data_IF_456137579505
#
_entry.id   IF_456137579505
#
_cell.length_a   1.000
_cell.length_b   1.000
_cell.length_c   1.000
_cell.angle_alpha   90.00
_cell.angle_beta   90.00
_cell.angle_gamma   90.00
#
_symmetry.space_group_name_H-M   'P 1'
#
loop_
_entity.id
_entity.type
_entity.pdbx_description
1 polymer ?
#
# COMPACT_ATOMS: atom_id res chain seq x y z
N UNK A 1 -30.00 -3.05 29.24
CA UNK A 1 -31.75 -2.76 28.40
C UNK A 1 -31.51 -1.96 26.85
N UNK A 2 -30.92 -3.19 26.25
CA UNK A 2 -30.59 -2.97 24.60
C UNK A 2 -31.93 -2.84 24.19
N UNK A 3 -32.35 -1.71 23.15
CA UNK A 3 -33.17 -1.46 22.37
C UNK A 3 -32.79 -1.95 21.07
N UNK A 4 -33.37 -2.95 20.88
CA UNK A 4 -33.41 -3.59 19.56
C UNK A 4 -34.97 -2.73 18.64
N UNK A 5 -33.46 -1.62 17.67
CA UNK A 5 -34.31 -1.36 16.27
C UNK A 5 -35.28 -2.62 16.04
N UNK A 6 -36.47 -2.21 15.35
CA UNK A 6 -36.89 -3.12 13.97
C UNK A 6 -36.06 -2.80 12.76
N UNK A 7 -35.13 -3.32 12.21
CA UNK A 7 -35.18 -3.27 10.66
C UNK A 7 -36.32 -3.66 10.25
N UNK A 8 -36.93 -2.36 9.23
CA UNK A 8 -37.74 -2.01 8.25
C UNK A 8 -37.17 -2.39 7.05
N UNK A 9 -37.99 -3.15 5.96
CA UNK A 9 -37.61 -3.60 4.84
C UNK A 9 -36.87 -4.57 4.46
N UNK A 10 -37.16 -5.63 3.69
CA UNK A 10 -36.89 -6.79 3.44
C UNK A 10 -36.22 -6.97 2.52
N UNK A 11 -34.46 -6.53 2.79
CA UNK A 11 -33.34 -6.83 2.12
C UNK A 11 -33.82 -8.38 1.67
N UNK A 12 -34.23 -8.56 0.37
CA UNK A 12 -33.82 -9.94 0.22
C UNK A 12 -32.78 -10.43 -0.23
N UNK A 13 -31.85 -11.37 0.67
CA UNK A 13 -30.63 -12.33 0.89
C UNK A 13 -30.56 -12.83 -0.60
N UNK A 14 -29.81 -12.85 -1.13
CA UNK A 14 -29.21 -14.09 -2.36
C UNK A 14 -28.50 -14.76 -2.22
N UNK A 15 -28.83 -16.39 -2.38
CA UNK A 15 -27.15 -16.73 -2.33
C UNK A 15 -26.79 -17.39 -3.52
N UNK A 16 -25.44 -17.33 -3.16
CA UNK A 16 -24.81 -17.42 -4.45
C UNK A 16 -25.28 -18.47 -5.55
N UNK A 17 -25.17 -19.73 -4.78
CA UNK A 17 -25.98 -21.06 -5.72
C UNK A 17 -27.02 -21.05 -6.59
N UNK A 18 -27.77 -20.37 -6.85
CA UNK A 18 -29.12 -19.69 -7.23
C UNK A 18 -28.55 -18.91 -8.25
N UNK A 19 -27.64 -17.92 -7.59
CA UNK A 19 -26.91 -16.79 -9.27
C UNK A 19 -26.18 -17.46 -10.29
N UNK A 20 -25.15 -18.16 -9.58
CA UNK A 20 -24.59 -19.25 -10.41
C UNK A 20 -25.26 -19.82 -11.62
N UNK A 21 -25.01 -19.64 -12.69
CA UNK A 21 -25.81 -20.07 -13.91
C UNK A 21 -26.97 -19.40 -14.65
N UNK A 22 -27.18 -18.81 -13.78
CA UNK A 22 -28.74 -17.26 -14.07
C UNK A 22 -27.84 -16.42 -15.41
N UNK A 23 -28.54 -16.56 -16.95
CA UNK A 23 -28.32 -15.38 -17.76
C UNK A 23 -28.23 -14.16 -17.05
N UNK A 24 -27.32 -13.35 -17.92
CA UNK A 24 -26.50 -12.29 -18.00
C UNK A 24 -27.41 -11.33 -18.95
N UNK A 25 -28.25 -10.23 -18.71
CA UNK A 25 -29.24 -9.21 -19.82
C UNK A 25 -28.42 -8.27 -19.70
N UNK A 26 -28.42 -7.29 -21.48
CA UNK A 26 -27.86 -6.13 -21.41
C UNK A 26 -29.19 -5.07 -20.93
N UNK A 27 -29.02 -4.28 -21.35
CA UNK A 27 -30.28 -3.03 -21.66
C UNK A 27 -31.37 -2.70 -22.71
N UNK A 28 -30.51 -4.11 -23.74
CA UNK A 28 -31.43 -4.13 -25.05
C UNK A 28 -32.21 -5.61 -24.73
N UNK A 29 -31.96 -6.19 -23.57
CA UNK A 29 -32.24 -7.66 -23.32
C UNK A 29 -31.55 -9.02 -23.75
N UNK A 30 -30.76 -8.54 -24.42
CA UNK A 30 -30.07 -9.92 -25.01
C UNK A 30 -29.18 -10.42 -23.81
N UNK A 31 -28.94 -11.78 -24.70
CA UNK A 31 -28.32 -12.78 -23.37
C UNK A 31 -26.64 -12.06 -23.62
N UNK A 32 -25.68 -12.01 -22.36
CA UNK A 32 -24.45 -11.12 -22.77
C UNK A 32 -23.60 -12.81 -22.10
N UNK A 33 -24.40 -13.16 -21.48
CA UNK A 33 -23.61 -15.12 -20.82
C UNK A 33 -24.54 -15.07 -19.65
N UNK A 34 -23.53 -15.90 -18.82
CA UNK A 34 -24.06 -16.71 -17.42
C UNK A 34 -23.27 -16.61 -16.49
N UNK A 35 -23.79 -16.30 -15.42
CA UNK A 35 -23.11 -16.14 -14.18
C UNK A 35 -22.00 -17.46 -13.92
N UNK A 36 -21.06 -17.38 -13.53
CA UNK A 36 -20.08 -18.58 -13.92
C UNK A 36 -19.50 -18.04 -11.36
N UNK A 37 -19.50 -16.80 -11.36
CA UNK A 37 -18.93 -16.86 -9.86
C UNK A 37 -19.28 -15.57 -9.29
N UNK A 38 -19.00 -15.52 -8.04
CA UNK A 38 -18.69 -13.73 -7.26
C UNK A 38 -17.55 -13.64 -6.91
N UNK A 39 -16.96 -12.76 -7.18
CA UNK A 39 -15.59 -11.66 -6.94
C UNK A 39 -15.94 -10.78 -5.60
N UNK A 40 -15.30 -11.46 -4.35
CA UNK A 40 -15.26 -10.34 -2.91
C UNK A 40 -14.03 -10.11 -2.80
N UNK A 41 -13.87 -9.12 -2.12
CA UNK A 41 -13.10 -8.91 -1.03
C UNK A 41 -12.97 -9.00 0.53
N UNK A 42 -11.97 -9.50 1.10
CA UNK A 42 -12.18 -9.55 2.75
C UNK A 42 -11.62 -8.42 2.95
N UNK A 43 -12.38 -7.93 4.21
CA UNK A 43 -12.42 -6.59 5.14
C UNK A 43 -11.51 -7.17 5.93
N UNK A 44 -10.84 -6.50 6.95
CA UNK A 44 -10.20 -6.14 8.55
C UNK A 44 -11.15 -6.63 9.59
N UNK A 45 -10.94 -7.35 10.39
CA UNK A 45 -11.51 -7.69 11.48
C UNK A 45 -13.37 -8.57 10.95
N UNK A 46 -14.07 -8.25 12.13
CA UNK A 46 -15.36 -9.03 11.60
C UNK A 46 -16.02 -8.15 10.46
N UNK A 47 -15.51 -7.68 9.69
CA UNK A 47 -16.72 -6.51 8.95
C UNK A 47 -17.01 -7.94 7.66
N UNK A 48 -18.29 -7.84 7.56
CA UNK A 48 -18.58 -8.91 6.12
C UNK A 48 -17.84 -8.24 5.02
N UNK A 49 -17.55 -9.15 4.20
CA UNK A 49 -16.59 -8.71 2.68
C UNK A 49 -17.33 -8.47 1.54
N UNK A 50 -16.29 -7.69 1.21
CA UNK A 50 -17.55 -6.71 -0.04
C UNK A 50 -17.47 -7.49 -1.45
N UNK A 51 -18.55 -7.73 -1.94
CA UNK A 51 -18.57 -8.11 -3.33
C UNK A 51 -18.66 -6.74 -4.30
N UNK A 52 -17.43 -7.42 -4.83
CA UNK A 52 -16.35 -6.52 -6.50
C UNK A 52 -17.81 -6.24 -7.27
N UNK A 53 -17.59 -7.76 -7.94
CA UNK A 53 -18.34 -8.06 -9.66
C UNK A 53 -18.57 -9.46 -9.20
N UNK A 54 -19.20 -9.63 -10.65
CA UNK A 54 -19.66 -11.10 -11.29
C UNK A 54 -18.92 -11.21 -12.06
N UNK A 55 -18.00 -12.67 -12.15
CA UNK A 55 -17.78 -13.59 -13.09
C UNK A 55 -18.61 -13.75 -13.71
N UNK A 56 -18.25 -13.44 -15.07
CA UNK A 56 -19.65 -14.31 -16.60
C UNK A 56 -18.64 -14.90 -17.60
N UNK A 57 -18.98 -15.88 -17.88
CA UNK A 57 -19.11 -16.71 -18.79
C UNK A 57 -20.17 -16.62 -20.24
N UNK A 58 -19.12 -15.58 -20.82
CA UNK A 58 -19.81 -15.69 -22.56
C UNK A 58 -19.84 -16.67 -22.86
N UNK A 59 -20.55 -16.67 -24.55
CA UNK A 59 -21.03 -18.01 -25.32
C UNK A 59 -19.48 -18.80 -25.62
N UNK A 60 -18.87 -17.89 -26.25
CA UNK A 60 -17.40 -18.76 -26.35
C UNK A 60 -16.67 -19.21 -25.27
N UNK A 61 -16.96 -19.15 -24.11
CA UNK A 61 -16.71 -19.74 -22.79
C UNK A 61 -15.43 -18.72 -22.42
N UNK A 62 -15.26 -17.88 -22.88
CA UNK A 62 -14.61 -16.33 -22.54
C UNK A 62 -14.85 -16.33 -20.97
N UNK A 63 -14.37 -15.98 -19.80
CA UNK A 63 -15.03 -14.77 -18.59
C UNK A 63 -14.53 -13.83 -18.59
N UNK A 64 -15.32 -13.17 -17.94
CA UNK A 64 -15.06 -11.50 -18.51
C UNK A 64 -15.34 -11.19 -16.79
N UNK A 65 -15.23 -10.14 -16.33
CA UNK A 65 -15.54 -9.56 -14.74
C UNK A 65 -16.58 -8.06 -15.44
N UNK A 66 -17.72 -8.32 -14.62
CA UNK A 66 -18.66 -7.07 -14.37
C UNK A 66 -18.86 -6.40 -13.00
N UNK A 67 -18.62 -5.52 -12.75
CA UNK A 67 -18.35 -4.56 -11.72
C UNK A 67 -19.89 -5.05 -10.80
N UNK A 68 -19.98 -4.76 -9.36
CA UNK A 68 -21.84 -4.96 -8.78
C UNK A 68 -22.25 -3.93 -9.18
N UNK A 69 -21.45 -2.50 -9.55
CA UNK A 69 -21.96 -1.35 -9.88
C UNK A 69 -23.00 -0.78 -11.29
N UNK A 70 -22.46 -2.16 -11.92
CA UNK A 70 -23.30 -2.40 -13.19
C UNK A 70 -24.14 -3.11 -13.19
N UNK A 71 -24.11 -4.02 -11.96
CA UNK A 71 -25.77 -4.94 -11.80
C UNK A 71 -26.73 -4.49 -11.52
N UNK A 72 -27.50 -4.39 -12.43
CA UNK A 72 -29.09 -3.01 -11.94
C UNK A 72 -30.08 -4.39 -11.71
N UNK A 73 -30.50 -4.84 -11.38
CA UNK A 73 -31.20 -5.94 -10.88
C UNK A 73 -30.77 -7.52 -10.47
N UNK A 74 -31.27 -8.41 -9.68
CA UNK A 74 -30.65 -9.50 -9.99
C UNK A 74 -32.19 -10.24 -9.33
N UNK A 75 -32.68 -10.57 -10.12
CA UNK A 75 -33.79 -11.17 -10.49
C UNK A 75 -34.16 -13.45 -10.48
N UNK A 76 -35.05 -14.09 -9.80
CA UNK A 76 -34.61 -15.21 -9.89
C UNK A 76 -34.73 -16.52 -11.25
N UNK A 77 -34.92 -15.35 -12.39
CA UNK A 77 -34.75 -16.09 -13.53
C UNK A 77 -33.40 -15.57 -14.43
N UNK A 78 -33.10 -14.38 -13.93
CA UNK A 78 -31.52 -13.71 -15.17
C UNK A 78 -30.86 -12.38 -14.10
N UNK A 79 -29.61 -12.17 -14.22
CA UNK A 79 -29.42 -10.68 -13.94
C UNK A 79 -29.03 -9.42 -14.75
N UNK A 80 -29.74 -8.22 -14.60
CA UNK A 80 -29.61 -7.48 -15.66
C UNK A 80 -28.46 -6.32 -15.26
N UNK A 81 -27.65 -6.29 -16.21
CA UNK A 81 -26.63 -4.92 -16.57
C UNK A 81 -27.36 -4.12 -16.98
N UNK A 82 -26.40 -2.58 -17.05
CA UNK A 82 -26.31 -1.61 -17.46
C UNK A 82 -24.61 -1.26 -18.34
N UNK A 83 -25.29 -0.59 -19.12
CA UNK A 83 -24.08 -0.30 -20.13
C UNK A 83 -22.79 -1.38 -20.68
N UNK A 84 -22.12 -0.59 -21.32
CA UNK A 84 -21.53 -1.29 -22.28
C UNK A 84 -20.51 -2.94 -21.21
N UNK A 85 -20.36 -3.67 -22.19
CA UNK A 85 -19.56 -4.90 -21.24
C UNK A 85 -18.34 -5.05 -22.03
N UNK A 86 -17.16 -5.27 -20.31
CA UNK A 86 -16.06 -4.89 -20.74
C UNK A 86 -15.51 -6.59 -21.23
N UNK A 87 -15.23 -7.08 -22.19
CA UNK A 87 -15.11 -7.96 -23.16
C UNK A 87 -13.57 -8.54 -23.08
N UNK A 88 -13.12 -7.98 -22.14
CA UNK A 88 -11.18 -8.45 -21.41
C UNK A 88 -11.39 -9.32 -20.72
N UNK A 89 -11.22 -10.37 -21.19
CA UNK A 89 -10.48 -11.88 -20.29
C UNK A 89 -10.19 -11.36 -18.66
N UNK A 90 -11.21 -12.01 -17.53
CA UNK A 90 -10.90 -12.02 -16.86
C UNK A 90 -9.86 -12.40 -15.74
N UNK A 91 -8.47 -11.91 -15.49
CA UNK A 91 -7.55 -12.80 -14.50
C UNK A 91 -8.46 -12.07 -13.50
N UNK A 92 -8.18 -13.07 -12.02
CA UNK A 92 -8.40 -13.28 -10.77
C UNK A 92 -6.88 -11.97 -10.14
N UNK A 93 -7.16 -11.26 -9.29
CA UNK A 93 -6.04 -11.06 -8.73
C UNK A 93 -5.85 -11.22 -7.48
N UNK A 94 -4.93 -10.85 -6.95
CA UNK A 94 -4.41 -11.93 -5.58
C UNK A 94 -5.41 -11.37 -4.55
N UNK A 95 -5.99 -10.13 -4.38
CA UNK A 95 -6.44 -9.72 -3.27
C UNK A 95 -7.86 -10.10 -3.66
N UNK A 96 -8.20 -10.38 -4.50
CA UNK A 96 -9.95 -10.90 -5.07
C UNK A 96 -9.94 -12.59 -4.85
N UNK A 97 -11.13 -12.68 -4.29
CA UNK A 97 -11.79 -14.24 -3.92
C UNK A 97 -13.06 -14.82 -4.63
N UNK A 98 -12.92 -15.42 -5.08
CA UNK A 98 -14.29 -16.22 -5.31
C UNK A 98 -15.15 -17.02 -4.83
N UNK A 99 -16.25 -16.70 -4.77
CA UNK A 99 -17.20 -17.19 -3.90
C UNK A 99 -17.59 -18.86 -3.95
N UNK A 100 -17.74 -19.33 -5.77
CA UNK A 100 -18.35 -20.53 -4.98
C UNK A 100 -16.52 -21.28 -5.85
N UNK A 101 -15.72 -21.06 -6.01
CA UNK A 101 -14.19 -21.65 -5.85
C UNK A 101 -13.72 -21.67 -5.18
N UNK A 102 -13.45 -20.72 -4.37
CA UNK A 102 -12.50 -20.83 -3.09
C UNK A 102 -13.44 -20.72 -1.75
N UNK A 103 -14.91 -20.82 -1.89
CA UNK A 103 -15.38 -20.81 -0.36
C UNK A 103 -16.35 -22.20 -0.61
N UNK A 104 -16.71 -22.51 -1.04
CA UNK A 104 -17.50 -23.44 -1.20
C UNK A 104 -16.94 -24.70 -1.09
N UNK A 105 -17.44 -26.40 -0.09
CA UNK A 105 -17.10 -26.88 0.23
C UNK A 105 -16.09 -26.89 0.86
N UNK A 106 -15.12 -26.16 1.81
CA UNK A 106 -14.27 -25.60 2.60
C UNK A 106 -14.62 -25.80 3.70
N UNK A 107 -13.81 -26.68 4.68
CA UNK A 107 -14.01 -27.03 5.83
C UNK A 107 -14.00 -25.81 6.59
N UNK A 108 -15.16 -25.92 7.84
CA UNK A 108 -15.28 -24.93 8.97
C UNK A 108 -14.46 -25.23 10.17
N UNK A 109 -13.86 -24.62 10.67
CA UNK A 109 -13.20 -25.19 12.25
C UNK A 109 -14.73 -25.53 13.19
N UNK A 110 -15.08 -26.85 13.37
CA UNK A 110 -15.94 -27.08 14.35
C UNK A 110 -15.88 -29.01 14.96
N UNK A 111 -16.25 -28.89 16.20
CA UNK A 111 -16.22 -30.44 16.73
C UNK A 111 -16.56 -31.24 15.52
N UNK A 112 -17.80 -31.32 14.53
CA UNK A 112 -18.06 -32.25 13.84
C UNK A 112 -17.62 -31.42 12.48
N UNK A 113 -17.08 -32.40 11.31
CA UNK A 113 -16.74 -32.24 10.11
C UNK A 113 -17.85 -31.26 9.55
N UNK A 114 -17.86 -30.23 9.18
CA UNK A 114 -18.48 -29.37 8.71
C UNK A 114 -17.91 -28.29 7.52
N UNK A 115 -18.93 -28.45 6.36
CA UNK A 115 -18.30 -27.55 5.18
C UNK A 115 -19.43 -26.64 5.11
N UNK A 116 -18.84 -25.35 4.22
CA UNK A 116 -19.65 -24.52 3.80
C UNK A 116 -20.39 -24.87 2.57
N UNK A 117 -21.55 -25.04 2.87
CA UNK A 117 -22.12 -25.37 1.24
C UNK A 117 -22.82 -23.96 0.04
N UNK A 118 -23.03 -22.88 0.88
CA UNK A 118 -23.82 -21.98 -0.07
C UNK A 118 -23.65 -20.51 1.02
N UNK A 119 -23.19 -19.45 0.38
CA UNK A 119 -23.09 -18.20 1.18
C UNK A 119 -24.44 -16.98 0.39
N UNK A 120 -24.48 -15.95 0.65
CA UNK A 120 -26.06 -15.20 0.80
C UNK A 120 -24.75 -14.11 0.51
N UNK A 121 -25.44 -12.81 -0.35
CA UNK A 121 -25.13 -12.07 -0.21
C UNK A 121 -26.51 -10.60 -0.17
N UNK A 122 -26.30 -9.39 0.45
CA UNK A 122 -27.16 -8.53 0.30
C UNK A 122 -26.59 -6.91 -0.39
N UNK A 123 -27.56 -6.34 -0.68
CA UNK A 123 -27.21 -5.11 -0.87
C UNK A 123 -27.72 -4.05 0.42
N UNK A 124 -26.69 -3.68 0.81
CA UNK A 124 -26.29 -2.56 1.80
C UNK A 124 -26.62 -0.86 1.08
N UNK A 125 -26.30 -0.10 1.85
CA UNK A 125 -26.50 1.36 1.50
C UNK A 125 -25.55 1.71 0.28
N UNK A 126 -26.49 2.41 -1.02
CA UNK A 126 -25.63 3.16 -1.91
C UNK A 126 -25.01 2.12 -2.89
N UNK A 127 -26.04 0.58 -2.97
CA UNK A 127 -25.35 -0.35 -4.23
C UNK A 127 -24.13 -0.91 -4.47
N UNK A 128 -23.63 -0.98 -2.77
CA UNK A 128 -22.91 -1.76 -2.61
C UNK A 128 -23.65 -3.26 -2.11
N UNK A 129 -22.62 -3.97 -2.37
CA UNK A 129 -22.88 -5.22 -1.70
C UNK A 129 -22.20 -6.10 -0.98
N UNK A 130 -22.58 -7.27 0.08
CA UNK A 130 -21.68 -7.54 1.02
C UNK A 130 -22.09 -9.03 1.11
N UNK A 131 -20.92 -10.12 1.16
CA UNK A 131 -21.63 -11.34 1.96
C UNK A 131 -22.08 -11.16 3.49
N UNK A 132 -23.05 -11.92 3.42
CA UNK A 132 -23.95 -12.12 4.62
C UNK A 132 -24.46 -13.30 5.26
N UNK A 133 -24.77 -14.26 4.73
CA UNK A 133 -24.60 -15.73 5.92
C UNK A 133 -23.94 -16.85 4.78
N UNK A 134 -23.98 -17.64 5.77
CA UNK A 134 -22.75 -18.73 5.12
C UNK A 134 -23.71 -20.03 5.67
N UNK A 135 -24.42 -21.09 4.77
CA UNK A 135 -24.98 -22.08 5.16
C UNK A 135 -23.91 -23.40 5.05
N UNK A 136 -23.62 -23.72 6.27
CA UNK A 136 -22.94 -25.27 6.38
C UNK A 136 -23.65 -26.40 6.65
N UNK A 137 -22.97 -27.13 5.92
CA UNK A 137 -23.71 -28.44 6.20
C UNK A 137 -22.50 -29.36 6.92
N UNK A 138 -23.16 -30.44 8.15
CA UNK A 138 -22.21 -31.15 9.05
C UNK A 138 -23.13 -32.72 8.36
N UNK A 139 -22.61 -33.80 8.88
CA UNK A 139 -23.27 -35.19 8.54
C UNK A 139 -22.46 -35.46 10.36
N UNK A 140 -23.89 -35.70 10.74
CA UNK A 140 -23.94 -36.26 11.75
C UNK A 140 -23.66 -37.52 11.47
N UNK A 141 -23.34 -38.37 12.38
CA UNK A 141 -23.26 -40.06 12.56
C UNK A 141 -24.26 -40.80 12.91
N UNK A 142 -25.36 -41.37 12.63
CA UNK A 142 -26.40 -42.06 12.64
C UNK A 142 -25.42 -43.02 13.52
N UNK A 143 -26.35 -43.48 14.49
CA UNK A 143 -26.65 -44.58 15.18
C UNK A 143 -25.83 -45.71 14.35
N UNK A 144 -25.56 -47.54 15.60
CA UNK A 144 -24.83 -48.11 14.96
C UNK A 144 -26.16 -49.30 14.23
N UNK A 145 -27.28 -48.78 13.41
CA UNK A 145 -28.16 -49.72 13.33
C UNK A 145 -28.81 -48.61 11.40
N UNK A 146 -28.39 -48.73 10.62
CA UNK A 146 -29.21 -48.18 9.28
C UNK A 146 -28.46 -46.73 8.49
N UNK A 147 -28.42 -47.11 7.57
CA UNK A 147 -28.47 -46.37 5.85
C UNK A 147 -28.97 -44.67 6.24
N UNK A 148 -27.90 -43.95 6.06
CA UNK A 148 -27.88 -42.57 5.69
C UNK A 148 -27.78 -41.55 6.45
N UNK A 149 -26.32 -40.81 6.94
CA UNK A 149 -26.38 -39.85 7.94
C UNK A 149 -27.13 -38.94 7.12
N UNK A 150 -27.68 -38.15 8.06
CA UNK A 150 -29.34 -37.02 8.05
C UNK A 150 -27.96 -35.66 8.27
N UNK A 151 -27.89 -35.08 6.16
CA UNK A 151 -27.22 -33.74 6.19
C UNK A 151 -28.32 -32.76 7.09
N UNK A 152 -27.55 -31.94 8.14
CA UNK A 152 -27.99 -30.86 9.17
C UNK A 152 -26.97 -29.80 8.01
N UNK A 153 -27.99 -28.50 7.94
CA UNK A 153 -27.94 -27.22 7.14
C UNK A 153 -28.17 -26.47 8.31
N UNK A 154 -26.95 -25.41 8.81
CA UNK A 154 -27.05 -24.24 9.61
C UNK A 154 -27.21 -22.87 8.51
N UNK A 155 -27.74 -22.23 8.77
CA UNK A 155 -27.21 -20.80 8.38
C UNK A 155 -26.84 -19.66 9.44
N UNK A 156 -25.32 -19.18 9.28
CA UNK A 156 -24.64 -18.60 10.35
C UNK A 156 -24.42 -17.08 9.58
N UNK A 157 -24.74 -16.59 10.57
CA UNK A 157 -23.95 -14.65 10.06
C UNK A 157 -22.33 -15.08 10.12
N UNK A 158 -22.07 -14.04 8.60
CA UNK A 158 -20.38 -14.21 8.46
C UNK A 158 -19.36 -13.85 9.54
N UNK A 159 -19.83 -12.74 10.30
CA UNK A 159 -19.26 -12.52 11.67
C UNK A 159 -19.32 -13.64 12.97
N UNK A 160 -20.19 -14.50 12.54
CA UNK A 160 -20.07 -15.89 13.71
C UNK A 160 -18.85 -16.97 13.01
N UNK A 161 -18.04 -16.38 12.37
CA UNK A 161 -17.09 -17.80 11.68
C UNK A 161 -15.85 -16.62 11.60
N UNK A 162 -15.33 -15.73 12.93
CA UNK A 162 -14.30 -15.82 12.66
C UNK A 162 -12.43 -16.41 12.29
N UNK A 163 -12.86 -17.72 12.28
CA UNK A 163 -11.64 -18.90 12.49
C UNK A 163 -11.77 -18.93 10.61
N UNK A 164 -12.42 -18.82 9.67
CA UNK A 164 -12.72 -19.26 8.60
C UNK A 164 -12.49 -18.25 7.74
N UNK A 165 -12.18 -16.68 8.20
CA UNK A 165 -11.78 -15.03 7.84
C UNK A 165 -9.98 -15.81 8.59
N UNK A 166 -9.73 -15.64 9.38
CA UNK A 166 -8.11 -16.02 10.47
C UNK A 166 -8.12 -16.99 9.63
N UNK A 167 -8.56 -17.93 8.93
CA UNK A 167 -7.42 -18.83 8.26
C UNK A 167 -6.92 -18.92 6.68
N UNK A 168 -8.37 -17.93 5.95
CA UNK A 168 -8.07 -17.36 4.78
C UNK A 168 -6.95 -15.97 5.10
N UNK A 169 -6.76 -15.19 5.92
CA UNK A 169 -6.24 -13.97 6.30
C UNK A 169 -5.40 -14.23 6.37
N UNK A 170 -4.74 -15.66 7.05
CA UNK A 170 -3.15 -15.78 7.84
C UNK A 170 -2.31 -16.47 6.55
N UNK A 171 -2.21 -16.31 5.82
CA UNK A 171 -1.42 -16.41 4.78
C UNK A 171 -0.76 -15.21 4.11
N UNK A 172 0.41 -15.11 4.40
CA UNK A 172 1.52 -14.21 3.96
C UNK A 172 1.32 -12.97 2.63
N UNK A 173 0.74 -14.16 2.02
CA UNK A 173 0.08 -13.57 0.06
C UNK A 173 -1.16 -12.51 0.72
N UNK A 174 -2.07 -13.18 1.68
CA UNK A 174 -2.85 -12.37 1.94
C UNK A 174 -2.84 -10.61 2.60
N UNK A 175 -1.70 -11.25 3.16
CA UNK A 175 -1.13 -10.02 4.23
C UNK A 175 -0.82 -8.72 2.93
N UNK A 176 0.23 -9.52 1.88
CA UNK A 176 0.65 -8.57 0.91
C UNK A 176 -0.37 -8.10 0.49
N UNK A 177 -0.96 -9.11 -0.27
CA UNK A 177 -2.22 -8.43 -1.02
C UNK A 177 -3.10 -7.51 -0.13
N UNK A 178 -2.78 -7.20 0.54
CA UNK A 178 -3.99 -6.21 1.44
C UNK A 178 -2.95 -4.77 1.79
N UNK A 179 -1.65 -5.33 1.58
CA UNK A 179 -0.60 -4.01 1.72
C UNK A 179 -0.49 -3.34 0.06
N UNK A 180 -0.38 -3.35 -0.76
CA UNK A 180 -0.65 -3.43 -1.79
C UNK A 180 -1.58 -1.62 -2.22
N UNK A 181 -2.72 -1.68 -1.43
CA UNK A 181 -3.95 -0.62 -1.37
C UNK A 181 -3.44 0.44 -0.11
N UNK A 182 -2.08 0.00 0.91
CA UNK A 182 -1.95 0.72 2.20
C UNK A 182 -1.01 1.93 2.11
N UNK A 183 -0.47 2.52 2.77
CA UNK A 183 0.40 3.44 2.67
C UNK A 183 1.51 3.17 3.75
N UNK A 184 2.75 3.42 3.48
CA UNK A 184 4.34 2.87 3.85
C UNK A 184 3.42 2.68 5.29
N UNK A 185 3.41 3.96 5.73
CA UNK A 185 2.81 4.17 7.61
C UNK A 185 2.26 3.12 8.08
N UNK A 186 0.77 3.07 7.37
CA UNK A 186 -0.10 1.71 7.84
C UNK A 186 0.13 0.44 7.60
N UNK A 187 1.32 0.23 6.88
CA UNK A 187 1.68 -0.97 6.42
C UNK A 187 2.85 -1.53 7.89
N UNK A 188 3.76 -0.47 8.17
CA UNK A 188 4.48 -0.76 9.56
C UNK A 188 3.82 -1.13 10.37
N UNK A 189 2.89 -0.11 10.83
CA UNK A 189 1.80 -0.26 11.89
C UNK A 189 1.29 -2.15 12.24
N UNK A 190 1.07 -2.90 10.69
CA UNK A 190 0.13 -3.83 10.61
C UNK A 190 1.58 -4.97 10.73
N UNK A 191 2.80 -4.42 10.62
CA UNK A 191 4.15 -5.31 10.58
C UNK A 191 4.42 -5.56 11.78
N UNK A 192 4.64 -4.20 12.72
CA UNK A 192 4.97 -3.86 14.29
C UNK A 192 3.26 -4.45 14.72
N UNK A 193 2.49 -4.62 14.82
CA UNK A 193 1.55 -5.84 15.44
C UNK A 193 1.82 -7.20 15.18
N UNK A 194 2.70 -7.74 14.20
CA UNK A 194 2.60 -9.01 13.93
C UNK A 194 3.53 -9.87 14.80
N UNK A 195 3.04 -11.05 15.01
CA UNK A 195 3.62 -12.16 16.04
C UNK A 195 5.51 -12.25 15.48
N UNK A 196 6.14 -12.21 15.56
CA UNK A 196 7.64 -12.72 15.13
C UNK A 196 7.99 -13.95 13.98
N UNK A 197 7.02 -14.86 14.62
CA UNK A 197 7.23 -15.78 13.30
C UNK A 197 6.49 -15.63 11.85
N UNK A 198 5.33 -14.80 11.87
CA UNK A 198 4.46 -14.64 11.37
C UNK A 198 5.07 -13.11 10.52
N UNK A 199 6.18 -12.00 11.26
CA UNK A 199 6.76 -11.30 10.72
C UNK A 199 7.28 -11.50 9.21
N UNK A 200 8.50 -12.74 10.07
CA UNK A 200 9.34 -13.45 9.03
C UNK A 200 8.83 -13.66 7.59
N UNK A 201 7.53 -14.19 8.08
CA UNK A 201 6.79 -14.95 6.53
C UNK A 201 6.36 -14.04 5.83
N UNK A 202 5.57 -13.20 6.64
CA UNK A 202 5.09 -11.80 5.41
C UNK A 202 5.98 -11.24 4.88
N UNK A 203 7.20 -10.73 5.78
CA UNK A 203 8.45 -9.82 5.22
C UNK A 203 8.83 -11.02 4.06
N UNK A 204 9.36 -12.16 3.72
CA UNK A 204 9.36 -13.25 3.35
C UNK A 204 8.67 -12.79 1.61
N UNK A 205 7.63 -12.89 2.04
CA UNK A 205 6.23 -12.73 0.99
C UNK A 205 6.12 -11.69 0.05
N UNK A 206 7.16 -10.33 0.79
CA UNK A 206 6.89 -8.67 0.36
C UNK A 206 7.90 -8.45 -0.82
N UNK A 207 7.33 -7.47 -1.48
CA UNK A 207 8.38 -7.17 -2.59
C UNK A 207 9.16 -6.14 -1.70
N UNK A 208 11.11 -5.91 -2.46
CA UNK A 208 11.66 -5.23 -1.48
C UNK A 208 11.34 -3.51 -1.60
N UNK A 209 11.06 -3.25 -2.95
CA UNK A 209 10.02 -1.60 -2.82
C UNK A 209 9.30 -1.47 -1.57
N UNK A 210 7.90 -2.32 -1.35
CA UNK A 210 6.74 -2.11 -0.06
C UNK A 210 7.34 -1.89 1.34
N UNK A 211 8.42 -3.27 0.97
CA UNK A 211 9.46 -3.35 2.44
C UNK A 211 10.15 -2.27 2.73
N UNK A 212 11.19 -1.25 1.65
CA UNK A 212 11.77 -0.79 2.01
C UNK A 212 11.29 0.67 2.52
N UNK A 213 9.72 1.22 1.91
CA UNK A 213 9.11 2.17 1.99
C UNK A 213 8.55 1.57 3.88
N UNK A 214 8.16 0.20 3.93
CA UNK A 214 7.69 -0.13 5.47
C UNK A 214 8.61 0.06 6.61
N UNK A 215 10.33 -0.01 6.30
CA UNK A 215 10.97 -0.28 7.15
C UNK A 215 11.29 1.19 7.83
N UNK A 216 11.30 2.47 6.68
CA UNK A 216 10.89 3.86 6.63
C UNK A 216 10.46 4.32 8.26
N UNK A 217 9.18 3.37 8.06
CA UNK A 217 8.38 3.78 8.73
C UNK A 217 8.17 3.18 10.07
N UNK A 218 8.95 2.15 9.95
CA UNK A 218 9.12 1.55 11.52
C UNK A 218 10.33 2.18 12.66
N UNK A 219 9.76 2.04 13.98
CA UNK A 219 11.07 1.93 15.00
C UNK A 219 12.86 1.61 14.43
N UNK A 220 13.70 2.52 14.81
CA UNK A 220 15.10 2.30 14.05
C UNK A 220 15.57 0.57 14.49
N UNK A 221 14.91 0.03 16.16
CA UNK A 221 15.47 -1.24 17.03
C UNK A 221 15.21 -1.92 15.99
N UNK A 222 13.45 -1.86 15.52
CA UNK A 222 12.88 -2.97 14.50
C UNK A 222 13.57 -2.94 12.99
N UNK A 223 13.52 -1.74 12.79
CA UNK A 223 14.54 -1.78 11.28
C UNK A 223 15.97 -2.54 11.50
N UNK A 224 16.64 -2.29 12.49
CA UNK A 224 17.96 -3.37 12.70
C UNK A 224 17.77 -4.83 12.94
N UNK A 225 16.33 -5.18 13.28
CA UNK A 225 15.75 -6.34 14.00
C UNK A 225 15.62 -7.14 12.50
N UNK A 226 14.59 -6.25 11.58
CA UNK A 226 14.22 -6.85 10.69
C UNK A 226 15.55 -7.29 9.61
N UNK A 227 16.22 -6.08 9.52
CA UNK A 227 17.61 -5.92 8.47
C UNK A 227 18.34 -6.95 9.12
N UNK A 228 18.63 -7.37 9.91
CA UNK A 228 19.50 -8.30 10.39
C UNK A 228 18.70 -9.51 10.09
N UNK A 229 17.44 -10.17 10.56
CA UNK A 229 17.06 -11.48 10.22
C UNK A 229 17.20 -11.56 8.54
N UNK A 230 17.26 -10.59 7.38
CA UNK A 230 17.08 -11.28 6.12
C UNK A 230 18.47 -11.86 5.37
N UNK A 231 18.47 -12.53 4.54
CA UNK A 231 19.75 -12.50 3.78
C UNK A 231 20.64 -11.48 3.18
N UNK A 232 22.25 -11.58 3.30
CA UNK A 232 22.61 -10.47 3.05
C UNK A 232 22.23 -9.89 1.65
N UNK A 233 22.46 -10.39 0.57
CA UNK A 233 21.71 -9.61 -0.74
C UNK A 233 20.57 -9.21 -0.56
N UNK A 234 19.45 -9.55 -0.47
CA UNK A 234 18.20 -9.11 0.16
C UNK A 234 18.05 -7.54 1.09
N UNK A 235 18.79 -7.83 1.80
CA UNK A 235 19.32 -7.03 2.85
C UNK A 235 19.47 -5.89 1.83
N UNK A 236 20.91 -6.03 1.92
CA UNK A 236 21.09 -4.89 0.63
C UNK A 236 19.90 -4.44 -0.98
N UNK A 237 19.15 -5.64 -1.22
CA UNK A 237 18.34 -4.98 -2.27
C UNK A 237 17.09 -4.30 -1.35
N UNK A 238 16.97 -3.98 0.00
CA UNK A 238 15.66 -3.72 0.69
C UNK A 238 16.75 -2.38 0.58
N UNK A 239 17.68 -1.99 1.32
CA UNK A 239 18.53 -0.96 1.29
C UNK A 239 18.64 0.10 0.22
N UNK A 240 18.93 -0.94 -0.99
CA UNK A 240 18.79 -0.05 -1.86
C UNK A 240 17.60 0.44 -2.75
N UNK A 241 16.25 0.11 -2.12
CA UNK A 241 15.24 0.50 -2.59
C UNK A 241 14.73 1.58 -1.80
N UNK A 242 15.29 2.00 -0.46
CA UNK A 242 15.14 2.51 0.84
C UNK A 242 15.48 4.35 0.00
N UNK A 243 14.61 5.67 0.53
CA UNK A 243 15.61 6.62 0.31
C UNK A 243 17.13 6.51 1.09
N UNK A 244 17.75 7.36 0.86
CA UNK A 244 20.08 7.18 0.63
C UNK A 244 19.69 7.45 2.18
N UNK A 245 19.13 8.39 2.29
CA UNK A 245 19.19 8.96 3.61
C UNK A 245 19.18 7.78 5.06
N UNK A 246 17.63 7.53 4.95
CA UNK A 246 17.13 6.72 5.72
C UNK A 246 17.76 5.35 5.52
N UNK A 247 18.47 5.03 4.47
CA UNK A 247 19.05 4.13 4.24
C UNK A 247 20.67 4.20 4.89
N UNK A 248 21.00 5.17 5.18
CA UNK A 248 22.77 6.10 5.78
C UNK A 248 22.14 6.04 7.16
N UNK A 249 21.25 6.38 7.65
CA UNK A 249 21.13 6.26 8.85
C UNK A 249 20.89 4.66 10.19
N UNK A 250 20.40 3.99 8.72
CA UNK A 250 20.13 2.41 9.65
C UNK A 250 21.48 1.86 9.48
N UNK A 251 22.10 2.16 8.77
CA UNK A 251 23.70 1.19 8.24
C UNK A 251 24.34 1.88 9.53
N UNK A 252 24.22 3.55 9.88
CA UNK A 252 25.27 3.86 11.02
C UNK A 252 24.90 3.19 12.21
N UNK A 253 23.85 2.65 12.73
CA UNK A 253 23.38 1.80 13.54
C UNK A 253 23.64 0.29 13.69
N UNK A 254 24.40 -0.12 12.68
CA UNK A 254 24.69 -1.25 12.56
C UNK A 254 25.97 -1.82 12.69
N UNK A 255 26.18 -2.90 13.40
CA UNK A 255 27.96 -3.18 13.35
C UNK A 255 29.11 -3.07 11.97
N UNK A 256 30.02 -2.28 12.29
CA UNK A 256 30.48 -1.49 11.11
C UNK A 256 31.06 -3.03 10.02
N UNK A 257 31.12 -4.22 10.65
CA UNK A 257 31.46 -5.17 9.30
C UNK A 257 30.35 -5.84 8.55
N UNK A 258 28.87 -5.62 9.14
CA UNK A 258 27.47 -5.82 9.07
C UNK A 258 27.81 -4.63 7.89
N UNK A 259 27.54 -3.70 8.18
CA UNK A 259 27.17 -2.26 7.34
C UNK A 259 28.26 -2.54 6.11
N UNK A 260 29.62 -2.68 6.40
CA UNK A 260 30.62 -2.95 5.24
C UNK A 260 30.15 -4.37 4.08
N UNK A 261 29.23 -5.14 4.58
CA UNK A 261 29.12 -6.39 4.31
C UNK A 261 28.23 -5.97 3.23
N UNK A 262 27.13 -5.20 3.84
CA UNK A 262 25.75 -5.06 3.20
C UNK A 262 25.71 -3.62 1.93
N UNK A 263 26.74 -2.86 2.21
CA UNK A 263 27.26 -1.59 0.70
C UNK A 263 28.12 -2.66 0.05
N UNK A 264 28.55 -3.26 0.34
CA UNK A 264 29.44 -4.48 -0.81
C UNK A 264 28.63 -4.92 -2.04
N UNK A 265 27.32 -5.53 -1.09
CA UNK A 265 26.39 -6.39 -1.53
C UNK A 265 25.02 -5.31 -2.37
N UNK A 266 25.15 -3.96 -2.17
CA UNK A 266 24.37 -2.89 -2.82
C UNK A 266 24.54 -2.66 -4.16
N UNK A 267 24.13 -2.12 -5.42
CA UNK A 267 24.05 -1.78 -6.47
C UNK A 267 25.64 -0.60 -6.49
N UNK A 268 26.58 -0.20 -6.85
CA UNK A 268 27.69 1.08 -6.99
C UNK A 268 26.92 2.47 -7.11
N UNK A 269 26.07 2.33 -7.28
CA UNK A 269 25.55 3.78 -7.69
C UNK A 269 24.81 4.05 -6.11
N UNK A 270 23.85 2.80 -5.21
CA UNK A 270 23.38 3.40 -4.15
C UNK A 270 24.12 3.31 -3.32
N UNK A 271 24.95 2.41 -2.95
CA UNK A 271 26.07 2.15 -2.48
C UNK A 271 26.78 3.55 -2.35
N UNK A 272 27.39 4.55 -3.95
CA UNK A 272 27.98 5.78 -3.25
C UNK A 272 27.29 6.38 -2.95
N UNK A 273 26.06 6.69 -3.06
CA UNK A 273 25.16 7.50 -2.29
C UNK A 273 24.71 7.78 -1.00
N UNK A 274 24.74 6.51 -0.36
CA UNK A 274 24.83 5.42 1.27
C UNK A 274 26.09 6.30 1.51
N UNK A 275 26.95 5.78 1.24
CA UNK A 275 28.36 6.35 1.56
C UNK A 275 28.80 8.03 1.20
N UNK A 276 28.45 8.65 0.74
CA UNK A 276 28.31 10.12 0.81
C UNK A 276 27.68 10.86 1.71
N UNK A 277 26.86 10.17 2.21
CA UNK A 277 25.87 10.53 3.45
C UNK A 277 26.28 9.98 4.88
N UNK A 278 27.51 8.81 4.79
CA UNK A 278 27.87 8.53 5.98
C UNK A 278 28.87 9.43 6.57
N UNK A 279 29.44 10.28 5.82
CA UNK A 279 30.75 11.29 6.22
C UNK A 279 30.00 12.38 6.97
N UNK A 280 28.75 12.60 7.40
CA UNK A 280 27.95 13.80 7.35
C UNK A 280 27.60 13.25 8.80
N UNK A 281 27.41 14.27 10.13
CA UNK A 281 26.91 13.75 11.06
C UNK A 281 25.52 14.17 10.86
N UNK A 282 24.63 13.20 11.92
CA UNK A 282 23.21 12.59 11.97
C UNK A 282 22.17 13.83 11.74
N UNK A 283 22.51 15.13 12.86
CA UNK A 283 21.94 16.50 13.09
C UNK A 283 22.68 17.44 12.48
N UNK A 284 23.12 17.48 11.36
CA UNK A 284 23.52 18.40 9.95
C UNK A 284 22.29 18.08 8.99
N UNK A 285 22.50 18.90 8.46
CA UNK A 285 21.77 19.09 6.48
C UNK A 285 22.47 18.12 6.25
N UNK A 286 23.86 17.90 6.14
CA UNK A 286 24.25 16.99 5.15
C UNK A 286 23.95 15.62 5.46
N UNK A 287 23.96 15.13 7.38
CA UNK A 287 23.21 13.86 7.35
C UNK A 287 21.46 13.90 7.45
N UNK A 288 20.93 14.41 6.81
CA UNK A 288 19.59 14.97 6.85
C UNK A 288 18.93 14.84 5.49
N UNK A 289 20.04 15.29 4.30
CA UNK A 289 19.59 15.27 3.03
C UNK A 289 19.48 14.15 2.46
N UNK A 290 18.51 14.28 1.32
CA UNK A 290 18.93 12.95 0.13
C UNK A 290 19.66 13.65 -1.21
N UNK A 291 20.55 12.81 -1.34
CA UNK A 291 21.29 13.12 -2.95
C UNK A 291 20.58 13.56 -4.08
N UNK A 292 19.26 12.60 -4.00
CA UNK A 292 18.50 12.86 -5.27
C UNK A 292 17.21 14.14 -5.39
N UNK A 293 17.81 15.09 -5.07
CA UNK A 293 16.83 16.74 -5.75
C UNK A 293 16.44 16.40 -6.74
N UNK A 294 15.46 17.29 -7.37
CA UNK A 294 15.38 17.80 -8.63
C UNK A 294 15.60 18.50 -9.72
N UNK A 295 16.81 18.32 -10.10
CA UNK A 295 17.92 18.99 -10.54
C UNK A 295 17.88 19.55 -12.22
N UNK A 296 18.04 20.59 -12.74
CA UNK A 296 17.77 21.05 -13.89
C UNK A 296 18.57 21.82 -14.51
N UNK A 297 19.28 22.07 -15.72
CA UNK A 297 20.29 22.95 -16.18
C UNK A 297 19.59 24.71 -16.59
N UNK A 298 19.88 25.36 -16.37
CA UNK A 298 20.37 26.75 -16.90
C UNK A 298 19.11 27.07 -18.20
N UNK A 299 19.23 25.95 -19.12
CA UNK A 299 18.86 26.34 -20.49
C UNK A 299 16.98 25.37 -20.66
N UNK A 300 17.02 24.57 -19.43
CA UNK A 300 16.01 23.85 -19.16
C UNK A 300 14.67 24.75 -19.58
N UNK A 301 13.24 24.05 -20.11
CA UNK A 301 12.08 25.19 -20.14
C UNK A 301 11.14 24.53 -18.75
N UNK A 302 10.12 25.29 -18.63
CA UNK A 302 9.01 24.93 -18.29
C UNK A 302 8.35 23.41 -18.31
N UNK A 303 8.37 23.16 -19.35
CA UNK A 303 7.68 21.99 -19.65
C UNK A 303 8.53 20.83 -19.24
N UNK A 304 9.89 21.18 -18.95
CA UNK A 304 10.98 19.82 -18.83
C UNK A 304 10.70 19.63 -17.35
N UNK A 305 10.64 20.92 -16.52
CA UNK A 305 10.50 20.96 -15.40
C UNK A 305 9.27 20.45 -14.70
N UNK A 306 7.86 21.04 -15.35
CA UNK A 306 7.03 19.99 -14.76
C UNK A 306 6.97 18.92 -15.22
N UNK A 307 7.75 18.37 -16.47
CA UNK A 307 8.05 16.72 -17.21
C UNK A 307 8.63 15.24 -15.44
N UNK A 308 9.80 16.69 -14.74
CA UNK A 308 10.27 15.93 -13.86
C UNK A 308 9.53 16.08 -12.35
N UNK A 309 8.89 17.28 -12.13
CA UNK A 309 8.46 16.97 -10.72
C UNK A 309 7.10 16.63 -11.33
N UNK A 310 6.77 15.32 -12.13
CA UNK A 310 5.34 14.74 -12.60
C UNK A 310 5.97 12.63 -12.16
N UNK A 311 7.19 13.12 -12.61
CA UNK A 311 7.68 11.70 -11.75
C UNK A 311 7.00 10.80 -10.62
N UNK A 312 6.17 9.74 -10.88
CA UNK A 312 5.58 9.31 -9.68
C UNK A 312 6.51 8.78 -8.25
N UNK A 313 7.69 8.43 -8.18
CA UNK A 313 8.40 8.09 -7.06
C UNK A 313 8.82 9.93 -6.51
N UNK A 314 8.59 10.52 -6.74
CA UNK A 314 8.88 11.95 -5.74
C UNK A 314 7.82 12.12 -4.93
N UNK A 315 8.84 12.54 -3.92
CA UNK A 315 7.78 12.62 -2.77
C UNK A 315 7.12 14.26 -2.80
N UNK A 316 6.27 14.79 -2.61
CA UNK A 316 5.36 15.66 -2.07
C UNK A 316 6.46 17.07 -1.81
N UNK A 317 7.19 16.44 -1.29
CA UNK A 317 8.50 17.72 -0.20
C UNK A 317 9.53 17.85 -1.90
N UNK A 318 10.10 17.17 -2.45
CA UNK A 318 10.91 16.99 -3.48
C UNK A 318 10.51 17.78 -4.57
N UNK A 319 9.39 17.66 -5.05
CA UNK A 319 8.52 17.78 -6.55
C UNK A 319 7.93 19.07 -6.20
N UNK A 320 7.97 19.82 -4.76
CA UNK A 320 7.66 20.94 -4.25
C UNK A 320 8.73 22.32 -4.78
N UNK A 321 10.16 22.01 -5.37
CA UNK A 321 11.24 22.79 -5.96
C UNK A 321 12.03 22.17 -7.00
N UNK A 322 12.05 22.66 -7.39
CA UNK A 322 13.41 22.84 -9.00
C UNK A 322 14.29 23.65 -8.55
N UNK A 323 15.37 22.55 -8.37
CA UNK A 323 17.12 23.53 -8.47
C UNK A 323 18.04 23.69 -9.73
N UNK A 324 18.55 24.58 -10.20
CA UNK A 324 18.74 24.72 -11.10
C UNK A 324 20.45 25.34 -10.97
N UNK A 325 21.05 24.03 -11.25
CA UNK A 325 22.77 23.73 -11.42
C UNK A 325 23.16 24.14 -12.84
N UNK A 326 24.72 24.05 -13.25
CA UNK A 326 25.09 23.90 -14.13
C UNK A 326 25.67 22.59 -14.21
N UNK A 327 25.86 21.54 -15.49
CA UNK A 327 26.61 20.58 -15.55
C UNK A 327 27.48 20.22 -14.65
N UNK A 328 27.93 18.97 -14.26
CA UNK A 328 27.37 18.05 -14.35
C UNK A 328 25.91 18.55 -13.40
N UNK A 329 24.91 17.30 -13.74
CA UNK A 329 23.49 17.24 -13.03
C UNK A 329 23.16 16.79 -12.06
N UNK A 330 23.86 15.46 -11.86
CA UNK A 330 23.99 14.81 -11.02
C UNK A 330 24.84 15.05 -9.88
N UNK A 331 24.04 14.62 -8.56
CA UNK A 331 24.97 15.04 -7.21
C UNK A 331 25.70 14.74 -7.21
N UNK A 332 27.13 14.55 -6.08
CA UNK A 332 27.47 15.97 -6.38
C UNK A 332 27.47 16.89 -7.82
N UNK A 333 26.67 17.83 -8.08
CA UNK A 333 26.36 18.69 -9.49
C UNK A 333 27.04 19.72 -9.37
N UNK A 334 27.42 20.27 -11.14
CA UNK A 334 27.66 21.36 -11.34
C UNK A 334 27.27 23.19 -10.16
N UNK A 335 28.06 23.55 -10.73
CA UNK A 335 27.82 25.25 -9.64
C UNK A 335 25.86 25.66 -9.09
N UNK A 336 25.72 25.53 -8.12
CA UNK A 336 23.97 26.12 -7.89
C UNK A 336 23.75 27.29 -8.22
N UNK A 337 22.75 27.50 -9.03
CA UNK A 337 22.39 28.70 -9.73
C UNK A 337 21.24 29.62 -9.22
N UNK A 338 20.38 28.54 -8.72
CA UNK A 338 18.97 28.91 -7.71
C UNK A 338 18.46 27.62 -7.85
N UNK A 339 16.74 28.47 -7.48
CA UNK A 339 15.75 27.54 -7.41
C UNK A 339 14.31 27.93 -7.95
N UNK A 340 13.43 27.50 -8.26
CA UNK A 340 12.01 27.53 -8.97
C UNK A 340 11.34 26.64 -8.02
N UNK A 341 10.47 27.32 -7.06
CA UNK A 341 9.66 26.39 -6.68
C UNK A 341 7.95 26.22 -7.42
N UNK A 342 7.30 25.24 -7.13
CA UNK A 342 6.49 24.36 -8.91
C UNK A 342 5.56 24.93 -8.67
N UNK A 343 4.78 26.49 -7.71
CA UNK A 343 3.64 26.89 -8.10
C UNK A 343 4.17 28.26 -9.28
N UNK A 344 5.13 28.40 -9.61
CA UNK A 344 6.04 29.28 -10.36
C UNK A 344 5.61 28.51 -11.47
N UNK A 345 6.30 27.63 -11.73
CA UNK A 345 6.39 26.71 -13.30
C UNK A 345 4.86 26.55 -13.59
N UNK A 346 4.10 26.06 -12.56
CA UNK A 346 2.27 26.39 -13.03
C UNK A 346 1.47 27.72 -13.69
N UNK A 347 2.34 28.65 -13.26
CA UNK A 347 1.70 29.84 -14.05
C UNK A 347 2.45 30.08 -15.28
N UNK A 348 3.49 29.49 -15.36
CA UNK A 348 4.62 29.96 -16.46
C UNK A 348 3.92 29.07 -17.90
N UNK A 349 4.68 30.27 -18.71
CA UNK A 349 4.25 29.40 -20.14
C UNK A 349 5.37 28.15 -20.20
N UNK A 350 4.88 26.83 -21.23
CA UNK A 350 5.48 25.80 -21.38
C UNK A 350 6.78 26.44 -21.52
N UNK A 351 7.36 27.03 -22.53
CA UNK A 351 8.39 27.43 -23.55
C UNK A 351 9.41 28.48 -22.99
N UNK A 352 9.36 28.92 -21.60
CA UNK A 352 10.23 29.73 -20.80
C UNK A 352 11.23 28.85 -20.30
N UNK A 353 12.09 29.61 -20.09
CA UNK A 353 13.35 28.80 -19.39
C UNK A 353 13.29 28.82 -17.91
N UNK A 354 13.46 28.16 -17.25
CA UNK A 354 13.45 27.85 -15.71
C UNK A 354 14.50 29.14 -14.89
N UNK A 355 15.51 29.39 -15.67
CA UNK A 355 16.80 30.63 -15.36
C UNK A 355 16.00 32.29 -15.17
N UNK A 356 15.01 32.29 -16.26
CA UNK A 356 14.01 33.60 -16.03
C UNK A 356 13.20 34.25 -14.56
N UNK A 357 13.19 32.85 -14.25
CA UNK A 357 12.21 32.39 -12.89
C UNK A 357 12.75 32.34 -11.56
N UNK A 358 13.85 31.84 -11.60
CA UNK A 358 14.13 30.80 -10.27
C UNK A 358 14.45 32.18 -9.37
N UNK A 359 14.68 32.00 -8.00
CA UNK A 359 15.00 32.65 -6.88
C UNK A 359 16.71 32.66 -6.79
N UNK A 360 17.16 33.91 -7.00
CA UNK A 360 18.46 33.90 -6.52
C UNK A 360 18.46 34.09 -5.22
N UNK A 361 18.12 34.37 -4.23
CA UNK A 361 18.26 35.11 -2.93
C UNK A 361 18.11 33.84 -1.94
N UNK A 362 17.45 32.83 -2.44
CA UNK A 362 17.44 32.09 -1.74
C UNK A 362 19.03 31.56 -0.80
N UNK A 363 19.07 31.40 -0.15
CA UNK A 363 20.72 31.39 0.28
C UNK A 363 20.92 29.63 0.63
N UNK A 364 21.73 29.12 0.02
CA UNK A 364 21.79 27.23 0.09
C UNK A 364 21.94 27.11 1.54
N UNK A 365 21.40 25.83 2.40
CA UNK A 365 22.31 25.19 3.57
C UNK A 365 23.73 24.56 3.48
N UNK A 366 24.49 25.37 4.28
CA UNK A 366 25.87 24.21 4.32
C UNK A 366 25.44 22.51 4.83
N UNK A 367 26.45 22.00 3.99
CA UNK A 367 26.15 20.48 5.05
C UNK A 367 26.63 20.23 6.48
N UNK A 368 27.25 21.27 6.73
CA UNK A 368 27.59 21.20 7.93
C UNK A 368 26.86 22.38 9.02
N UNK A 369 25.79 22.76 8.44
CA UNK A 369 24.42 23.43 8.95
C UNK A 369 23.90 22.52 10.40
N UNK A 370 23.76 22.77 11.36
CA UNK A 370 23.43 21.58 12.18
C UNK A 370 22.03 21.99 12.32
N UNK A 371 20.99 20.83 12.58
CA UNK A 371 19.58 20.94 13.08
C UNK A 371 18.67 22.28 13.41
N UNK A 372 19.07 22.80 14.51
CA UNK A 372 18.71 24.42 15.03
C UNK A 372 18.74 25.39 14.14
N UNK A 373 19.56 25.50 13.27
CA UNK A 373 19.47 26.43 11.87
C UNK A 373 18.93 25.82 10.68
N UNK A 374 18.68 24.28 10.37
CA UNK A 374 18.24 23.86 9.48
C UNK A 374 16.46 24.57 9.82
N UNK A 375 16.06 23.63 10.98
CA UNK A 375 14.75 24.07 11.12
C UNK A 375 14.33 25.44 11.42
N UNK A 376 15.15 26.43 11.56
CA UNK A 376 15.22 28.14 11.87
C UNK A 376 15.08 28.39 10.12
N UNK A 377 15.84 27.62 9.38
CA UNK A 377 15.47 27.86 7.97
C UNK A 377 14.39 27.57 7.21
N UNK A 378 13.82 26.74 7.36
CA UNK A 378 12.44 26.20 6.93
C UNK A 378 11.36 26.98 7.94
N UNK A 379 11.63 27.49 9.01
CA UNK A 379 10.39 28.32 9.33
C UNK A 379 10.25 29.40 9.13
N UNK A 380 11.69 30.11 8.95
CA UNK A 380 12.07 31.30 8.15
C UNK A 380 11.10 31.79 6.52
N UNK A 381 11.78 30.72 6.02
CA UNK A 381 11.62 30.96 4.54
C UNK A 381 10.22 30.30 4.39
N UNK A 382 9.43 29.41 5.24
CA UNK A 382 8.28 28.99 5.12
C UNK A 382 8.53 27.67 3.40
N UNK A 383 9.32 26.94 3.78
CA UNK A 383 9.87 25.76 2.90
C UNK A 383 9.39 25.02 3.46
N UNK A 384 9.06 24.02 2.05
CA UNK A 384 9.49 22.66 2.30
C UNK A 384 10.40 20.96 2.13
N UNK A 385 11.51 22.12 1.23
CA UNK A 385 12.38 21.17 1.08
C UNK A 385 13.57 22.90 0.68
N UNK A 386 14.75 22.47 0.92
CA UNK A 386 15.98 23.45 0.94
C UNK A 386 17.44 22.91 0.62
N UNK A 387 17.75 23.32 -0.58
CA UNK A 387 19.22 23.27 -1.36
C UNK A 387 20.44 23.05 -0.33
N UNK A 388 21.08 22.31 -0.30
CA UNK A 388 22.52 21.50 0.41
C UNK A 388 23.16 22.28 -0.55
N UNK A 389 24.48 22.57 -0.06
CA UNK A 389 25.62 23.18 -1.45
C UNK A 389 27.19 23.27 -0.57
N UNK A 390 28.13 22.82 -1.64
CA UNK A 390 29.25 22.31 -0.80
C UNK A 390 30.24 23.42 -0.72
N UNK A 391 31.16 23.58 -0.01
CA UNK A 391 32.03 24.93 -0.06
C UNK A 391 32.72 25.13 -1.52
N UNK A 392 32.29 24.33 -2.12
CA UNK A 392 32.48 24.83 -4.10
C UNK A 392 31.60 24.94 -4.69
N UNK A 393 30.59 25.60 -4.05
CA UNK A 393 29.29 26.19 -4.27
C UNK A 393 28.39 24.85 -5.17
N UNK A 394 28.88 23.48 -5.26
CA UNK A 394 28.09 22.47 -5.76
C UNK A 394 27.01 22.11 -5.07
N UNK A 395 25.57 21.79 -5.63
CA UNK A 395 24.66 20.93 -5.03
C UNK A 395 24.91 19.93 -4.58
N UNK A 396 24.71 19.68 -3.03
CA UNK A 396 25.22 17.95 -2.67
C UNK A 396 23.98 17.11 -2.57
N UNK A 397 22.72 17.77 -2.42
CA UNK A 397 21.30 17.15 -2.07
C UNK A 397 20.61 18.11 -1.70
N UNK A 398 19.62 17.66 -1.14
CA UNK A 398 18.62 18.08 -0.69
C UNK A 398 18.03 18.37 0.91
N UNK A 399 17.81 19.05 1.28
CA UNK A 399 16.96 18.46 3.10
C UNK A 399 15.24 19.03 2.79
N UNK A 400 14.64 17.72 3.00
CA UNK A 400 13.12 18.16 2.87
C UNK A 400 12.64 18.52 4.93
N UNK A 401 11.62 18.67 4.66
CA UNK A 401 10.48 19.20 6.29
C UNK A 401 10.87 18.11 6.96
N UNK A 402 9.95 17.06 6.40
CA UNK A 402 9.67 15.45 7.05
C UNK A 402 10.93 14.94 8.06
N UNK A 403 12.32 14.88 7.29
CA UNK A 403 13.52 14.84 7.63
C UNK A 403 13.97 15.41 8.94
N UNK A 404 13.85 16.57 8.76
CA UNK A 404 13.91 17.72 9.89
C UNK A 404 13.21 17.85 11.15
N UNK A 405 11.94 16.90 10.67
CA UNK A 405 10.51 16.66 11.49
C UNK A 405 11.13 15.53 12.61
N UNK A 406 11.36 14.60 11.88
CA UNK A 406 12.25 13.62 12.32
C UNK A 406 13.01 13.25 13.22
N UNK A 407 13.95 14.31 13.08
CA UNK A 407 15.43 14.53 13.91
C UNK A 407 15.11 15.74 14.89
N UNK A 408 13.50 16.12 14.94
CA UNK A 408 13.97 17.06 16.39
C UNK A 408 12.31 16.16 17.13
N UNK A 409 11.42 15.29 16.52
CA UNK A 409 10.45 14.04 17.39
C UNK A 409 11.61 13.27 18.65
N UNK A 410 11.20 13.07 19.82
CA UNK A 410 12.01 11.94 19.93
C UNK A 410 12.04 10.85 19.42
N UNK A 411 13.04 10.17 19.66
CA UNK A 411 13.84 8.96 18.67
C UNK A 411 12.65 7.42 19.08
N UNK A 412 11.44 7.77 19.89
CA UNK A 412 10.63 6.44 20.31
C UNK A 412 9.33 6.75 19.50
N UNK A 413 9.29 8.24 18.07
CA UNK A 413 7.63 8.89 18.64
C UNK A 413 6.99 7.96 17.51
N UNK A 414 7.87 7.08 16.46
CA UNK A 414 7.55 6.24 15.93
C UNK A 414 6.26 4.83 16.58
N UNK A 415 7.44 4.25 17.91
CA UNK A 415 6.88 3.15 18.60
C UNK A 415 5.73 3.59 19.82
N UNK A 416 6.02 5.50 20.14
CA UNK A 416 4.69 5.72 21.09
C UNK A 416 3.45 6.43 20.08
N UNK A 417 3.56 6.59 18.83
CA UNK A 417 1.92 6.70 18.38
C UNK A 417 1.46 5.41 17.84
N UNK A 418 2.66 3.70 17.87
CA UNK A 418 1.91 2.64 17.35
C UNK A 418 1.05 1.86 18.15
N UNK A 419 1.92 2.02 19.79
CA UNK A 419 1.29 1.77 21.31
C UNK A 419 0.03 2.67 21.54
N UNK A 420 -0.14 3.95 21.23
CA UNK A 420 -0.99 4.38 21.68
C UNK A 420 -2.85 4.41 20.73
N UNK A 421 -1.99 3.94 19.64
CA UNK A 421 -2.81 3.53 19.03
C UNK A 421 -3.87 1.80 19.11
N UNK A 422 -2.89 1.22 19.49
CA UNK A 422 -3.12 0.06 20.09
C UNK A 422 -4.52 0.11 21.09
N UNK A 423 -3.91 0.96 22.14
CA UNK A 423 -4.78 1.00 23.64
C UNK A 423 -6.10 2.04 23.09
N UNK A 424 -6.56 2.63 22.21
CA UNK A 424 -7.55 3.13 22.01
C UNK A 424 -8.52 2.32 21.28
N UNK A 425 -7.97 1.57 20.35
CA UNK A 425 -8.28 -0.13 19.57
C UNK A 425 -9.07 -0.98 20.71
N UNK A 426 -8.59 -1.40 22.03
CA UNK A 426 -9.13 -2.12 22.83
C UNK A 426 -10.00 -1.42 23.95
N UNK A 427 -10.24 -0.41 24.27
CA UNK A 427 -11.26 0.39 24.93
C UNK A 427 -12.68 0.81 24.45
#
# INVERSE_FOLDING_TARGET
>A
KCRFMPMSAKESAVFISRLVGLPVVDAAGDQVGRVKDVVFHLRTGTLAPRVRGLVVELFARQRIFVPMIRVHNITVNQVAILGQVDTRRFKKRETEWLVATDLFDRPVPRDVPTRIYDVSMIQVRNREWELFQIAITSRTKVSRFGFGGRRVTDIIQWNQVPDLVLATGRSPEHLVAKFSDMKPADIAQELHDLDPDRLVDVVKALDDETLAEALEELPGDEQIQLISKLETNRAADVLAEMDPDDAADLIKELPEAVAEDLLEHMEPEDASDVRRLLVYGEFTAGGMMTPEPVVLDTDATVAEALARIREEQLTPALASMVFVTRPPLETPSGRYVGAVHFQQLLRAAPTLMVATMMDHNLEPLSPDSPLAQVSRFFATYNLVVAPVVDSDGALVGAVTVDDVLDHMLPDDWRGTQMDELVEVSHG
#
